data_IF_045445214415
#
_entry.id   IF_045445214415
#
_cell.length_a   1.000
_cell.length_b   1.000
_cell.length_c   1.000
_cell.angle_alpha   90.00
_cell.angle_beta   90.00
_cell.angle_gamma   90.00
#
_symmetry.space_group_name_H-M   'P 1'
#
loop_
_entity.id
_entity.type
_entity.pdbx_description
1 polymer ?
#
# COMPACT_ATOMS: atom_id res chain seq x y z
N UNK A 1 4.35 31.76 23.48
CA UNK A 1 5.49 31.02 22.37
C UNK A 1 4.92 29.83 22.07
N UNK A 2 3.65 29.11 22.06
CA UNK A 2 3.72 28.00 21.80
C UNK A 2 2.72 28.49 20.38
N UNK A 3 2.89 29.50 20.07
CA UNK A 3 1.51 29.40 18.92
C UNK A 3 2.25 29.47 17.73
N UNK A 4 3.86 29.34 17.82
CA UNK A 4 4.50 29.18 16.59
C UNK A 4 4.75 27.92 15.92
N UNK A 5 4.92 26.94 17.08
CA UNK A 5 4.63 25.88 16.19
C UNK A 5 3.61 24.71 15.80
N UNK A 6 2.68 25.51 16.52
CA UNK A 6 1.21 24.65 15.85
C UNK A 6 0.64 25.42 14.21
N UNK A 7 1.16 26.61 14.03
CA UNK A 7 0.90 27.07 12.87
C UNK A 7 2.19 26.36 11.85
N UNK A 8 3.06 26.21 12.21
CA UNK A 8 4.55 26.03 11.39
C UNK A 8 4.29 24.33 10.93
N UNK A 9 3.39 23.16 11.73
CA UNK A 9 3.20 21.95 11.45
C UNK A 9 1.99 22.00 10.90
N UNK A 10 1.15 22.53 10.10
CA UNK A 10 -0.17 22.55 9.58
C UNK A 10 0.37 22.47 7.92
N UNK A 11 0.74 23.61 7.49
CA UNK A 11 0.79 23.20 5.79
C UNK A 11 1.74 22.21 5.64
N UNK A 12 1.24 21.61 4.13
CA UNK A 12 1.99 20.51 3.51
C UNK A 12 3.25 21.39 2.94
N UNK A 13 4.47 20.57 3.36
CA UNK A 13 5.98 20.75 2.46
C UNK A 13 6.45 19.73 2.18
N UNK A 14 6.96 20.78 0.74
CA UNK A 14 7.63 19.18 -0.09
C UNK A 14 9.01 18.33 1.03
N UNK A 15 9.30 18.98 1.90
CA UNK A 15 10.07 18.51 2.85
C UNK A 15 9.47 17.26 3.68
N UNK A 16 7.86 17.04 3.63
CA UNK A 16 7.66 16.44 4.05
C UNK A 16 7.88 15.04 3.31
N UNK A 17 8.24 14.95 2.21
CA UNK A 17 8.31 13.69 1.61
C UNK A 17 9.64 12.81 1.61
N UNK A 18 10.67 13.84 2.85
CA UNK A 18 11.73 13.31 3.31
C UNK A 18 11.12 11.93 3.91
N UNK A 19 10.46 12.06 4.73
CA UNK A 19 9.58 10.83 5.84
C UNK A 19 9.05 9.86 4.79
N UNK A 20 8.74 10.10 3.36
CA UNK A 20 8.11 9.23 2.60
C UNK A 20 9.45 7.94 2.23
N UNK A 21 10.75 8.49 1.92
CA UNK A 21 12.29 8.17 1.68
C UNK A 21 12.31 6.93 3.07
N UNK A 22 12.02 7.60 4.43
CA UNK A 22 12.57 7.03 5.65
C UNK A 22 11.92 5.53 5.27
N UNK A 23 10.41 5.42 5.18
CA UNK A 23 8.94 4.93 5.00
C UNK A 23 10.15 3.63 3.67
N UNK A 24 10.26 4.40 3.01
CA UNK A 24 10.29 3.72 1.58
C UNK A 24 11.99 2.37 2.00
N UNK A 25 12.91 2.89 2.53
CA UNK A 25 13.78 2.14 3.01
C UNK A 25 13.86 1.43 3.96
N UNK A 26 12.36 1.81 4.92
CA UNK A 26 11.94 0.71 6.18
C UNK A 26 11.44 -0.67 5.39
N UNK A 27 10.87 -0.23 4.30
CA UNK A 27 10.23 -1.06 3.85
C UNK A 27 10.70 -2.02 2.73
N UNK A 28 11.98 -1.99 2.97
CA UNK A 28 13.47 -2.79 2.32
C UNK A 28 13.81 -3.50 3.45
N UNK A 29 13.85 -3.22 4.35
CA UNK A 29 14.18 -3.77 5.95
C UNK A 29 13.12 -4.94 5.92
N UNK A 30 11.71 -4.23 6.06
CA UNK A 30 11.04 -5.12 6.80
C UNK A 30 10.56 -6.24 5.83
N UNK A 31 10.33 -6.26 4.40
CA UNK A 31 9.79 -7.23 3.56
C UNK A 31 11.10 -7.92 3.91
N UNK A 32 12.78 -7.94 3.75
CA UNK A 32 13.69 -8.59 3.90
C UNK A 32 13.40 -9.50 4.96
N UNK A 33 13.34 -8.87 6.27
CA UNK A 33 12.78 -9.81 7.56
C UNK A 33 11.67 -10.46 7.33
N UNK A 34 10.47 -10.03 6.90
CA UNK A 34 9.49 -10.95 7.06
C UNK A 34 9.27 -11.99 6.13
N UNK A 35 9.92 -11.90 4.69
CA UNK A 35 10.56 -13.15 3.54
C UNK A 35 11.27 -14.17 4.04
N UNK A 36 12.24 -13.56 4.99
CA UNK A 36 13.21 -14.72 5.40
C UNK A 36 12.82 -15.43 6.20
N UNK A 37 11.83 -15.17 7.27
CA UNK A 37 11.51 -15.70 8.83
C UNK A 37 10.06 -16.29 8.23
N UNK A 38 9.16 -15.36 8.08
CA UNK A 38 7.33 -15.79 7.98
C UNK A 38 7.50 -16.09 6.28
N UNK A 39 6.94 -15.31 5.61
CA UNK A 39 6.52 -15.34 3.76
C UNK A 39 7.05 -16.37 3.41
N UNK A 40 8.46 -16.69 3.56
CA UNK A 40 8.63 -18.06 2.73
C UNK A 40 8.70 -19.37 3.29
N UNK A 41 8.61 -19.17 4.69
CA UNK A 41 7.81 -20.66 5.44
C UNK A 41 6.89 -20.94 5.55
N UNK A 42 5.91 -20.09 5.55
CA UNK A 42 4.18 -19.87 4.63
C UNK A 42 3.96 -20.51 3.55
N UNK A 43 4.77 -20.23 2.30
CA UNK A 43 4.54 -20.16 0.88
C UNK A 43 4.40 -21.72 1.09
N UNK A 44 6.05 -22.26 1.50
CA UNK A 44 6.19 -23.73 1.08
C UNK A 44 5.26 -24.55 2.07
N UNK A 45 4.27 -24.39 3.15
CA UNK A 45 3.66 -24.69 4.14
C UNK A 45 2.46 -24.83 2.92
N UNK A 46 1.93 -23.83 2.07
CA UNK A 46 0.68 -23.25 1.71
C UNK A 46 0.19 -24.80 0.26
N UNK A 47 1.98 -23.95 -0.39
CA UNK A 47 2.12 -24.69 -1.48
C UNK A 47 2.24 -26.66 -1.84
N UNK A 48 2.94 -26.90 -0.43
CA UNK A 48 3.28 -28.61 -0.29
C UNK A 48 1.87 -28.81 0.03
N UNK A 49 1.07 -28.47 0.82
CA UNK A 49 -0.53 -28.82 0.91
C UNK A 49 -1.13 -28.98 -0.62
N UNK A 50 -1.11 -28.33 -1.27
CA UNK A 50 -1.66 -28.48 -2.79
C UNK A 50 -1.03 -29.24 -3.68
N UNK A 51 0.23 -29.41 -3.72
CA UNK A 51 1.13 -30.20 -5.38
C UNK A 51 2.05 -31.34 -5.12
N UNK A 52 1.99 -32.05 -5.21
CA UNK A 52 3.31 -33.50 -5.41
C UNK A 52 4.33 -32.91 -6.19
N UNK A 53 4.87 -31.49 -6.75
CA UNK A 53 5.85 -31.62 -7.78
C UNK A 53 6.70 -30.43 -7.38
N UNK A 54 7.99 -30.59 -6.59
CA UNK A 54 8.41 -29.87 -5.51
C UNK A 54 9.27 -28.99 -6.80
N UNK A 55 10.02 -29.15 -7.48
CA UNK A 55 10.63 -28.41 -8.65
C UNK A 55 10.22 -27.35 -9.44
N UNK A 56 8.49 -27.34 -9.61
CA UNK A 56 8.13 -26.58 -10.46
C UNK A 56 7.41 -25.50 -9.29
N UNK A 57 7.74 -25.46 -8.14
CA UNK A 57 7.21 -25.19 -6.90
C UNK A 57 7.97 -24.07 -6.57
N UNK A 58 9.47 -23.83 -6.73
CA UNK A 58 10.50 -22.44 -6.58
C UNK A 58 9.60 -21.33 -6.26
N UNK A 59 9.39 -21.29 -8.25
CA UNK A 59 9.46 -19.82 -8.46
C UNK A 59 7.85 -19.66 -8.05
N UNK A 60 7.01 -20.48 -7.74
CA UNK A 60 5.71 -20.29 -7.31
C UNK A 60 5.75 -20.09 -6.00
N UNK A 61 6.41 -20.72 -4.68
CA UNK A 61 7.13 -20.20 -3.70
C UNK A 61 7.17 -18.26 -3.42
N UNK A 62 8.26 -18.36 -4.37
CA UNK A 62 8.76 -16.79 -4.19
C UNK A 62 7.20 -15.79 -5.15
N UNK A 63 6.75 -16.14 -5.87
CA UNK A 63 5.81 -15.17 -6.45
C UNK A 63 4.74 -15.63 -5.26
N UNK A 64 4.63 -16.58 -4.42
CA UNK A 64 3.24 -16.37 -3.47
C UNK A 64 3.62 -15.53 -2.04
N UNK A 65 5.34 -15.74 -1.98
CA UNK A 65 6.10 -14.81 -0.51
C UNK A 65 5.94 -13.25 -1.08
N UNK A 66 6.17 -12.74 -2.54
CA UNK A 66 5.94 -11.51 -3.07
C UNK A 66 4.60 -10.83 -2.50
N UNK A 67 3.86 -11.64 -3.26
CA UNK A 67 2.21 -11.43 -3.16
C UNK A 67 1.47 -11.31 -1.63
N UNK A 68 2.15 -12.41 -0.62
CA UNK A 68 2.07 -12.49 0.87
C UNK A 68 2.72 -10.98 1.67
N UNK A 69 3.53 -10.57 1.30
CA UNK A 69 4.15 -9.52 1.39
C UNK A 69 3.42 -7.80 1.49
N UNK A 70 2.81 -7.99 -0.04
CA UNK A 70 1.90 -6.44 -0.49
C UNK A 70 0.68 -7.33 0.00
N UNK A 71 0.08 -8.34 0.09
CA UNK A 71 -1.29 -8.30 1.10
C UNK A 71 -1.35 -7.80 2.28
N UNK A 72 -0.37 -8.15 3.31
CA UNK A 72 -0.02 -7.69 4.39
C UNK A 72 0.13 -6.36 5.00
N UNK A 73 0.72 -6.02 3.53
CA UNK A 73 0.62 -3.79 3.74
C UNK A 73 -0.51 -3.53 3.14
N UNK A 74 -1.15 -4.09 2.47
CA UNK A 74 -2.56 -3.32 1.72
C UNK A 74 -3.26 -3.68 2.73
N UNK A 75 -4.00 -4.94 3.53
CA UNK A 75 -4.65 -4.94 4.43
C UNK A 75 -4.26 -4.34 5.52
N UNK A 76 -3.22 -4.25 5.94
CA UNK A 76 -3.13 -3.28 7.18
C UNK A 76 -2.71 -1.71 6.61
N UNK A 77 -2.20 -1.31 5.74
CA UNK A 77 -2.80 0.23 5.53
C UNK A 77 -4.24 0.58 5.31
N UNK A 78 -5.70 -0.72 4.48
CA UNK A 78 -6.69 -0.23 4.52
C UNK A 78 -7.18 -0.62 6.02
N UNK A 79 -6.77 -1.63 6.46
CA UNK A 79 -7.48 -0.55 8.05
C UNK A 79 -6.75 -0.01 8.91
N UNK A 80 -5.67 0.65 8.66
CA UNK A 80 -5.42 1.87 8.89
C UNK A 80 -5.88 3.05 8.41
N UNK A 81 -6.30 3.33 7.49
CA UNK A 81 -7.14 4.26 6.75
C UNK A 81 -8.16 4.64 7.24
N UNK A 82 -9.48 3.07 7.19
CA UNK A 82 -10.51 2.92 7.25
C UNK A 82 -10.33 3.71 9.05
N UNK A 83 -9.56 3.13 9.89
CA UNK A 83 -9.89 3.16 11.64
C UNK A 83 -9.38 4.74 11.59
N UNK A 84 -8.78 5.54 10.51
CA UNK A 84 -8.61 6.89 10.97
C UNK A 84 -9.69 7.38 10.14
N UNK A 85 -10.58 7.37 9.56
CA UNK A 85 -11.59 8.46 9.06
C UNK A 85 -13.01 7.77 8.73
N UNK A 86 -12.83 6.99 9.31
CA UNK A 86 -14.62 6.42 9.57
C UNK A 86 -15.66 6.94 10.56
N UNK A 87 -14.62 8.13 11.45
CA UNK A 87 -15.37 8.74 12.06
C UNK A 87 -15.45 9.64 11.78
N UNK A 88 -15.11 10.59 10.45
CA UNK A 88 -15.17 11.44 9.63
C UNK A 88 -16.59 11.93 8.88
N UNK A 89 -16.75 12.95 8.99
CA UNK A 89 -18.30 13.20 8.64
C UNK A 89 -18.19 13.14 7.14
N UNK A 90 -16.85 13.31 6.66
CA UNK A 90 -16.46 13.51 4.75
C UNK A 90 -16.40 12.14 4.54
N UNK A 91 -16.20 11.06 5.36
CA UNK A 91 -16.08 9.49 4.54
C UNK A 91 -17.69 9.37 4.32
N UNK A 92 -18.43 9.63 4.51
CA UNK A 92 -19.80 9.31 4.16
C UNK A 92 -20.57 10.44 2.74
N UNK A 93 -20.35 11.16 2.99
CA UNK A 93 -20.43 12.45 2.00
C UNK A 93 -19.33 13.24 1.37
N UNK A 94 -19.11 12.83 0.21
CA UNK A 94 -18.33 13.12 -0.45
C UNK A 94 -18.25 14.74 -0.88
N UNK A 95 -19.56 15.44 -0.46
CA UNK A 95 -19.50 16.88 -0.78
C UNK A 95 -19.03 17.67 0.41
N UNK A 96 -18.87 16.91 1.65
CA UNK A 96 -18.27 17.21 2.45
C UNK A 96 -16.79 17.78 2.72
N UNK A 97 -16.06 16.74 1.63
CA UNK A 97 -14.80 16.27 1.40
C UNK A 97 -13.85 18.16 0.88
N UNK A 98 -14.84 18.81 0.02
CA UNK A 98 -14.16 19.93 -0.32
C UNK A 98 -14.25 21.02 0.93
N UNK A 99 -15.07 20.74 1.98
CA UNK A 99 -15.40 21.89 2.54
C UNK A 99 -14.64 22.43 3.46
N UNK A 100 -14.12 23.53 3.55
CA UNK A 100 -12.93 23.90 4.29
C UNK A 100 -11.83 24.44 2.84
N UNK A 101 -11.64 23.82 1.73
CA UNK A 101 -10.48 23.88 1.22
C UNK A 101 -9.73 24.87 0.34
N UNK A 102 -8.93 25.52 0.50
CA UNK A 102 -7.74 24.79 0.90
C UNK A 102 -6.73 25.18 2.01
N UNK A 103 -7.70 25.88 3.52
CA UNK A 103 -7.35 25.73 4.51
C UNK A 103 -7.54 24.36 5.25
N UNK A 104 -7.91 23.55 5.14
CA UNK A 104 -8.25 22.10 5.91
C UNK A 104 -7.07 21.67 6.37
N UNK A 105 -7.52 21.11 7.67
CA UNK A 105 -6.68 21.02 9.14
C UNK A 105 -5.78 19.69 8.47
N UNK A 106 -4.68 19.19 8.10
CA UNK A 106 -4.09 18.09 8.34
C UNK A 106 -3.49 17.04 9.71
N UNK A 107 -4.54 16.02 10.26
CA UNK A 107 -4.54 15.53 11.56
C UNK A 107 -3.22 14.41 11.29
N UNK A 108 -2.54 14.69 12.13
CA UNK A 108 -0.77 13.93 12.20
C UNK A 108 -1.49 12.31 11.61
N UNK A 109 -2.13 12.01 12.24
CA UNK A 109 -2.46 10.26 11.83
C UNK A 109 -2.53 10.07 9.92
N UNK A 110 -3.33 10.95 9.50
CA UNK A 110 -3.07 11.34 8.36
C UNK A 110 -2.28 11.35 7.06
N UNK A 111 -1.19 12.79 7.61
CA UNK A 111 -0.10 13.04 7.67
C UNK A 111 0.88 11.48 7.45
N UNK A 112 0.66 10.93 8.33
CA UNK A 112 1.84 10.07 8.34
C UNK A 112 1.22 8.77 7.94
N UNK A 113 0.05 8.71 7.52
CA UNK A 113 -0.60 7.88 6.26
C UNK A 113 -0.29 7.67 5.24
N UNK A 114 -0.37 9.23 4.42
CA UNK A 114 0.31 10.35 2.93
C UNK A 114 1.83 9.71 2.78
N UNK A 115 2.52 10.02 3.91
CA UNK A 115 3.80 9.85 3.61
C UNK A 115 4.24 8.52 3.60
N UNK A 116 3.69 7.16 4.52
CA UNK A 116 4.07 5.96 4.52
C UNK A 116 3.44 5.31 3.33
N UNK A 117 2.33 5.66 2.77
CA UNK A 117 1.74 5.65 1.59
C UNK A 117 2.72 5.74 0.25
N UNK A 118 3.14 6.68 0.24
CA UNK A 118 3.76 7.33 -0.97
C UNK A 118 5.44 7.18 -0.71
N UNK A 119 5.43 6.28 0.43
CA UNK A 119 7.00 5.62 1.15
C UNK A 119 6.83 4.26 0.28
N UNK A 120 5.76 3.39 0.15
CA UNK A 120 5.84 2.59 -0.29
C UNK A 120 5.77 1.82 -1.45
N UNK A 121 5.39 2.97 -2.59
CA UNK A 121 4.74 2.96 -3.83
C UNK A 121 6.10 3.87 -4.38
N UNK A 122 6.72 4.17 -3.73
CA UNK A 122 8.42 4.87 -4.09
C UNK A 122 9.19 3.31 -3.95
N UNK A 123 8.93 2.61 -3.00
CA UNK A 123 9.36 1.45 -2.71
C UNK A 123 9.58 0.16 -4.06
N UNK A 124 7.89 0.23 -4.06
CA UNK A 124 7.59 -0.68 -5.09
C UNK A 124 8.15 -0.64 -6.40
N UNK A 125 8.41 0.45 -6.85
CA UNK A 125 9.13 1.01 -7.77
C UNK A 125 10.04 0.48 -7.99
N UNK A 126 10.91 0.98 -7.04
CA UNK A 126 12.59 0.07 -6.87
C UNK A 126 12.53 -1.28 -6.60
N UNK A 127 11.66 -2.28 -5.85
CA UNK A 127 11.02 -3.37 -6.05
C UNK A 127 11.09 -4.42 -6.80
N UNK A 128 9.81 -3.77 -7.98
CA UNK A 128 9.66 -4.13 -9.28
C UNK A 128 10.80 -4.34 -10.16
N UNK A 129 11.76 -3.50 -10.29
CA UNK A 129 12.88 -3.03 -10.85
C UNK A 129 14.07 -4.06 -10.60
N UNK A 130 14.26 -4.17 -9.24
CA UNK A 130 15.59 -5.02 -8.84
C UNK A 130 15.05 -6.43 -7.88
N UNK A 131 14.26 -6.49 -7.68
CA UNK A 131 13.63 -7.43 -6.44
C UNK A 131 12.80 -8.62 -6.69
N UNK A 132 11.48 -7.88 -7.52
CA UNK A 132 10.38 -8.58 -8.07
C UNK A 132 10.83 -8.95 -9.27
N UNK A 133 9.65 -10.70 -9.44
CA UNK A 133 9.68 -11.84 -10.69
C UNK A 133 9.12 -10.80 -11.58
N UNK A 134 9.97 -10.65 -12.71
CA UNK A 134 9.59 -9.57 -14.03
C UNK A 134 8.45 -10.77 -14.58
N UNK A 135 6.96 -10.14 -14.71
CA UNK A 135 6.08 -10.47 -15.36
C UNK A 135 5.57 -9.91 -16.42
N UNK A 136 4.43 -10.09 -17.51
CA UNK A 136 3.75 -9.80 -18.71
C UNK A 136 3.49 -8.37 -18.44
N UNK A 137 2.98 -8.36 -17.14
CA UNK A 137 2.52 -6.91 -16.74
C UNK A 137 3.36 -5.80 -16.06
N UNK A 138 4.20 -6.20 -16.57
CA UNK A 138 5.18 -5.30 -15.36
C UNK A 138 5.33 -3.86 -16.09
N UNK A 139 4.82 -3.55 -17.01
CA UNK A 139 4.56 -1.95 -17.53
C UNK A 139 3.44 -1.34 -16.81
N UNK A 140 2.52 -2.41 -17.17
CA UNK A 140 1.04 -1.31 -16.59
C UNK A 140 1.80 -1.52 -14.76
N UNK A 141 1.43 -2.46 -14.28
CA UNK A 141 2.50 -1.92 -12.89
C UNK A 141 2.99 -1.21 -12.05
N UNK A 142 3.92 -1.01 -13.22
CA UNK A 142 4.95 0.09 -13.26
C UNK A 142 4.60 1.56 -13.40
N UNK A 143 3.58 1.84 -14.32
CA UNK A 143 2.89 2.81 -15.00
C UNK A 143 1.95 3.15 -13.65
N UNK A 144 1.18 2.02 -12.79
CA UNK A 144 0.39 2.52 -12.08
C UNK A 144 0.83 2.91 -10.54
N UNK A 145 2.13 2.46 -10.56
CA UNK A 145 2.91 2.95 -9.17
C UNK A 145 3.39 4.87 -9.46
N UNK A 146 3.76 4.96 -10.88
CA UNK A 146 4.59 6.11 -10.78
C UNK A 146 3.24 6.91 -10.71
N UNK A 147 1.65 6.88 -11.35
CA UNK A 147 0.97 7.57 -11.04
C UNK A 147 0.20 7.35 -9.88
N UNK A 148 0.16 6.70 -9.30
CA UNK A 148 -0.15 6.56 -7.61
C UNK A 148 0.61 7.25 -6.73
N UNK A 149 1.68 7.12 -7.29
CA UNK A 149 3.40 8.43 -6.58
C UNK A 149 2.61 9.76 -6.69
N UNK A 150 2.89 9.77 -7.93
CA UNK A 150 2.15 10.95 -8.68
C UNK A 150 1.13 11.55 -7.82
N UNK A 151 -0.26 10.73 -8.04
CA UNK A 151 -1.40 11.13 -7.35
C UNK A 151 -1.47 12.28 -6.11
N UNK A 152 -0.71 10.74 -5.08
CA UNK A 152 -0.47 11.02 -3.59
C UNK A 152 0.34 12.54 -3.25
N UNK A 153 1.37 12.36 -4.10
CA UNK A 153 2.10 13.44 -3.77
C UNK A 153 1.38 15.11 -4.29
N UNK A 154 0.35 14.97 -5.50
CA UNK A 154 -0.17 15.76 -6.17
C UNK A 154 -1.50 16.32 -5.32
N UNK A 155 -2.06 15.07 -4.33
CA UNK A 155 -2.89 15.92 -3.52
C UNK A 155 -2.69 16.02 -1.99
N UNK A 156 -1.48 15.78 -1.63
CA UNK A 156 -0.82 16.23 -0.46
C UNK A 156 -0.54 17.83 -0.57
N UNK A 157 0.10 18.02 -2.14
CA UNK A 157 0.69 19.45 -2.57
C UNK A 157 -0.56 20.49 -1.92
N UNK A 158 -1.38 19.91 -3.27
CA UNK A 158 -2.69 21.05 -3.40
C UNK A 158 -4.07 20.77 -1.68
N UNK A 159 -3.42 20.19 -0.71
CA UNK A 159 -4.11 19.90 0.40
C UNK A 159 -5.56 19.29 0.10
N UNK A 160 -5.76 18.66 -1.05
CA UNK A 160 -6.49 17.72 -1.25
C UNK A 160 -7.20 16.62 -0.18
N UNK A 161 -6.95 16.37 1.27
CA UNK A 161 -5.99 15.54 2.08
C UNK A 161 -7.68 14.72 2.40
N UNK A 162 -8.65 15.08 3.05
CA UNK A 162 -10.56 14.28 2.91
C UNK A 162 -9.98 13.58 1.54
N UNK A 163 -10.70 14.38 0.35
CA UNK A 163 -10.99 13.55 -0.74
C UNK A 163 -9.99 12.30 -1.08
N UNK A 164 -8.82 12.82 -0.86
CA UNK A 164 -7.60 12.10 -1.13
C UNK A 164 -7.64 10.70 -0.22
N UNK A 165 -7.75 11.00 0.97
CA UNK A 165 -8.02 9.90 1.93
C UNK A 165 -9.00 8.85 1.52
N UNK A 166 -9.90 9.24 1.45
CA UNK A 166 -11.31 8.24 0.52
C UNK A 166 -10.64 7.41 -0.86
N UNK A 167 -10.46 8.23 -1.57
CA UNK A 167 -9.68 7.75 -2.80
C UNK A 167 -8.62 6.44 -2.28
N UNK A 168 -7.87 7.11 -1.52
CA UNK A 168 -6.70 5.58 -0.85
C UNK A 168 -7.43 4.47 -0.27
N UNK A 169 -8.26 4.41 0.65
CA UNK A 169 -9.03 3.47 0.76
C UNK A 169 -9.70 3.44 -0.47
N UNK A 170 -10.33 2.99 -1.10
CA UNK A 170 -11.05 3.19 -1.97
C UNK A 170 -9.79 1.94 -3.35
N UNK A 171 -8.89 2.68 -3.20
CA UNK A 171 -8.02 2.44 -4.40
C UNK A 171 -7.29 0.69 -3.83
N UNK A 172 -6.95 0.85 -2.04
CA UNK A 172 -6.15 -0.02 -1.88
C UNK A 172 -7.09 -1.25 -1.20
N UNK A 173 -8.18 -1.01 -0.99
CA UNK A 173 -9.13 -2.01 -0.81
C UNK A 173 -9.16 -2.91 -2.28
N UNK A 174 -8.85 -2.27 -3.22
CA UNK A 174 -8.74 -3.81 -4.19
C UNK A 174 -7.63 -4.13 -4.53
N UNK A 175 -6.87 -4.01 -4.06
CA UNK A 175 -4.84 -4.12 -4.25
C UNK A 175 -4.87 -5.84 -3.54
N UNK A 176 -6.09 -5.08 -2.16
CA UNK A 176 -5.70 -6.45 -1.02
C UNK A 176 -6.83 -7.66 -1.74
N UNK A 177 -7.64 -7.04 -2.29
CA UNK A 177 -8.52 -8.59 -2.80
C UNK A 177 -7.67 -9.37 -4.29
N UNK A 178 -6.78 -8.59 -5.02
CA UNK A 178 -5.61 -8.69 -5.78
C UNK A 178 -4.85 -9.70 -5.57
N UNK A 179 -4.10 -9.12 -4.23
CA UNK A 179 -2.85 -10.04 -3.99
C UNK A 179 -3.60 -11.54 -3.24
N UNK A 180 -5.01 -11.51 -2.30
CA UNK A 180 -5.45 -12.17 -1.64
C UNK A 180 -5.91 -13.53 -3.18
N UNK A 181 -6.19 -13.54 -4.32
CA UNK A 181 -6.55 -13.67 -4.90
C UNK A 181 -5.17 -14.68 -6.15
N UNK A 182 -4.25 -13.78 -6.03
CA UNK A 182 -3.12 -14.59 -6.12
C UNK A 182 -2.74 -15.70 -5.65
N UNK A 183 -2.98 -15.52 -4.70
CA UNK A 183 -2.47 -16.03 -3.20
C UNK A 183 -3.04 -17.56 -3.02
N UNK A 184 -4.23 -17.72 -3.38
CA UNK A 184 -5.10 -18.56 -3.58
C UNK A 184 -5.18 -19.48 -5.15
N UNK A 185 -4.93 -18.73 -5.91
CA UNK A 185 -4.50 -19.04 -7.20
C UNK A 185 -3.46 -19.46 -7.54
N UNK A 186 -1.96 -19.41 -6.47
CA UNK A 186 -0.69 -20.37 -6.40
C UNK A 186 -1.17 -21.69 -5.46
N UNK A 187 -1.64 -21.42 -4.54
CA UNK A 187 -2.08 -22.86 -3.95
C UNK A 187 -3.13 -23.56 -4.53
N UNK A 188 -3.68 -23.46 -5.84
CA UNK A 188 -4.48 -24.64 -6.88
C UNK A 188 -6.12 -23.88 -6.23
N UNK A 189 -6.20 -23.14 -5.47
CA UNK A 189 -7.30 -23.01 -4.83
C UNK A 189 -8.62 -22.45 -5.68
N UNK A 190 -9.05 -22.69 -6.80
CA UNK A 190 -9.74 -21.85 -7.84
C UNK A 190 -11.02 -21.56 -7.49
N UNK A 191 -11.31 -21.52 -6.38
CA UNK A 191 -12.62 -20.97 -6.31
C UNK A 191 -12.24 -20.00 -4.83
N UNK A 192 -11.40 -20.12 -4.74
CA UNK A 192 -10.94 -19.15 -3.33
C UNK A 192 -10.40 -17.94 -4.25
N UNK A 193 -10.04 -18.18 -5.27
CA UNK A 193 -9.44 -16.97 -6.70
C UNK A 193 -10.48 -16.42 -6.87
N UNK A 194 -11.69 -17.30 -7.24
CA UNK A 194 -12.58 -16.62 -7.90
C UNK A 194 -13.79 -15.79 -7.54
N UNK A 195 -13.62 -16.15 -6.13
CA UNK A 195 -14.58 -15.09 -4.91
C UNK A 195 -13.66 -13.89 -4.37
N UNK A 196 -12.75 -13.66 -4.44
CA UNK A 196 -11.59 -12.07 -4.35
C UNK A 196 -11.49 -11.70 -5.94
N UNK A 197 -12.28 -12.29 -6.87
CA UNK A 197 -12.14 -11.66 -8.42
C UNK A 197 -13.50 -11.18 -8.61
#
# INVERSE_FOLDING_TARGET
MESNWKYSNGLPSAWHFIVALYFAFAFVVVRFFLDRFIFRRLAIWLLSRGTTQLKQNTAKIVKCSESMWKLTYYSTMEFCVLATIYHEPWFRDVNQCFTGWPNQELKLALKLIYMCQCGFYIYSIFALVAWETRRKDFSVMMSHHVVTVTLISYSYVLRFFQIGAVILALHDASDVFLEAAKIFKYSGKEVGASVCF
#
